data_IF_331686717720
#
_entry.id   IF_331686717720
#
_cell.length_a   1.000
_cell.length_b   1.000
_cell.length_c   1.000
_cell.angle_alpha   90.00
_cell.angle_beta   90.00
_cell.angle_gamma   90.00
#
_symmetry.space_group_name_H-M   'P 1'
#
loop_
_entity.id
_entity.type
_entity.pdbx_description
1 polymer ?
#
# COMPACT_ATOMS: atom_id res chain seq x y z
N UNK A 1 -16.23 23.19 16.99
CA UNK A 1 -14.43 23.00 17.29
C UNK A 1 -13.92 21.87 16.11
N UNK A 2 -13.09 22.62 15.20
CA UNK A 2 -12.59 21.52 14.77
C UNK A 2 -11.60 20.54 15.24
N UNK A 3 -11.63 18.85 15.45
CA UNK A 3 -10.47 18.22 16.48
C UNK A 3 -9.22 18.77 15.56
N UNK A 4 -8.26 18.58 16.47
CA UNK A 4 -6.88 18.90 15.81
C UNK A 4 -6.34 18.05 14.87
N UNK A 5 -5.32 17.55 14.31
CA UNK A 5 -4.89 16.51 13.40
C UNK A 5 -4.34 15.66 14.55
N UNK A 6 -3.64 15.62 16.05
CA UNK A 6 -3.36 14.88 17.27
C UNK A 6 -4.05 13.79 17.53
N UNK A 7 -4.99 15.03 17.68
CA UNK A 7 -6.59 14.45 18.70
C UNK A 7 -7.62 13.59 17.76
N UNK A 8 -7.57 13.52 16.38
CA UNK A 8 -7.86 12.25 15.16
C UNK A 8 -6.90 11.30 15.01
N UNK A 9 -5.84 11.47 15.13
CA UNK A 9 -4.73 10.47 14.90
C UNK A 9 -5.14 9.75 16.47
N UNK A 10 -4.84 10.03 17.67
CA UNK A 10 -5.15 9.92 18.87
C UNK A 10 -6.88 8.61 19.06
N UNK A 11 -7.92 9.48 18.26
CA UNK A 11 -9.34 8.85 18.16
C UNK A 11 -8.96 7.44 17.08
N UNK A 12 -8.28 7.91 16.15
CA UNK A 12 -8.21 6.44 15.10
C UNK A 12 -7.52 5.02 15.76
N UNK A 13 -6.33 5.30 16.26
CA UNK A 13 -5.70 4.89 16.90
C UNK A 13 -6.34 3.86 18.19
N UNK A 14 -6.58 4.53 18.92
CA UNK A 14 -8.43 3.73 20.08
C UNK A 14 -9.07 3.31 19.30
N UNK A 15 -9.86 3.77 18.49
CA UNK A 15 -10.94 3.21 17.75
C UNK A 15 -10.42 2.00 17.35
N UNK A 16 -9.78 1.99 16.49
CA UNK A 16 -9.46 0.75 15.33
C UNK A 16 -8.52 -0.58 16.41
N UNK A 17 -8.23 -0.36 17.95
CA UNK A 17 -7.70 -1.31 18.57
C UNK A 17 -9.14 -1.67 19.30
N UNK A 18 -9.93 -0.96 19.65
CA UNK A 18 -11.32 -1.11 20.11
C UNK A 18 -11.74 -2.24 19.07
N UNK A 19 -12.61 -1.80 18.53
CA UNK A 19 -13.36 -1.97 16.51
C UNK A 19 -12.66 -3.08 16.06
N UNK A 20 -11.70 -3.61 15.55
CA UNK A 20 -10.74 -3.95 14.66
C UNK A 20 -11.19 -5.36 14.24
N UNK A 21 -11.82 -6.41 15.11
CA UNK A 21 -12.51 -7.43 14.80
C UNK A 21 -13.91 -7.24 13.99
N UNK A 22 -14.73 -5.97 14.47
CA UNK A 22 -15.84 -5.35 13.54
C UNK A 22 -15.26 -4.69 12.68
N UNK A 23 -14.58 -4.10 12.28
CA UNK A 23 -14.17 -3.11 10.96
C UNK A 23 -13.88 -4.75 10.28
N UNK A 24 -13.09 -5.49 10.74
CA UNK A 24 -12.43 -6.68 9.66
C UNK A 24 -13.73 -7.41 9.43
N UNK A 25 -14.78 -7.89 10.15
CA UNK A 25 -16.11 -8.93 9.95
C UNK A 25 -16.59 -7.75 8.94
N UNK A 26 -17.22 -6.58 8.97
CA UNK A 26 -17.68 -5.96 8.16
C UNK A 26 -16.95 -5.60 6.56
N UNK A 27 -15.51 -5.96 6.31
CA UNK A 27 -14.81 -6.12 5.40
C UNK A 27 -14.82 -6.97 4.74
N UNK A 28 -15.21 -8.64 5.38
CA UNK A 28 -15.01 -9.58 4.60
C UNK A 28 -16.94 -9.54 4.25
N UNK A 29 -17.82 -8.86 4.20
CA UNK A 29 -19.30 -9.39 3.78
C UNK A 29 -19.25 -8.88 2.47
N UNK A 30 -20.51 -9.32 1.55
CA UNK A 30 -20.33 -8.86 0.28
C UNK A 30 -21.75 -8.53 0.01
N UNK A 31 -22.99 -9.37 0.66
CA UNK A 31 -24.14 -9.15 -0.05
C UNK A 31 -24.53 -7.68 0.85
N UNK A 32 -25.47 -6.67 0.25
CA UNK A 32 -25.98 -5.90 0.58
C UNK A 32 -26.58 -5.84 1.97
N UNK A 33 -27.54 -6.68 1.83
CA UNK A 33 -28.75 -7.26 3.11
C UNK A 33 -27.96 -7.27 4.37
N UNK A 34 -26.52 -7.98 4.32
CA UNK A 34 -26.13 -8.48 5.30
C UNK A 34 -24.93 -7.35 5.81
N UNK A 35 -24.62 -6.71 5.11
CA UNK A 35 -23.69 -4.97 5.08
C UNK A 35 -24.58 -4.20 5.51
N UNK A 36 -25.69 -3.88 5.34
CA UNK A 36 -26.54 -3.08 5.71
C UNK A 36 -27.11 -3.52 7.61
N UNK A 37 -27.79 -4.68 7.52
CA UNK A 37 -27.74 -5.27 8.34
C UNK A 37 -26.69 -5.08 9.49
N UNK A 38 -25.83 -5.30 9.36
CA UNK A 38 -23.78 -4.86 10.14
C UNK A 38 -23.79 -4.21 10.83
N UNK A 39 -23.93 -2.90 9.93
CA UNK A 39 -24.12 -1.49 10.16
C UNK A 39 -25.09 -1.06 10.48
N UNK A 40 -26.22 -1.88 11.13
CA UNK A 40 -27.91 -1.39 11.44
C UNK A 40 -26.94 -1.72 13.30
N UNK A 41 -26.76 -2.73 13.41
CA UNK A 41 -26.26 -3.41 14.50
C UNK A 41 -25.14 -2.62 15.13
N UNK A 42 -23.89 -2.51 14.10
CA UNK A 42 -22.92 -1.54 14.57
C UNK A 42 -22.78 -0.26 14.34
N UNK A 43 -23.70 0.74 14.22
CA UNK A 43 -23.54 2.36 14.10
C UNK A 43 -22.47 3.07 13.85
N UNK A 44 -21.76 2.33 15.03
CA UNK A 44 -20.16 3.45 15.25
C UNK A 44 -19.44 2.89 13.96
N UNK A 45 -19.65 2.02 13.41
CA UNK A 45 -18.51 1.76 12.52
C UNK A 45 -18.69 2.20 11.28
N UNK A 46 -20.03 3.30 11.09
CA UNK A 46 -20.14 3.71 9.79
C UNK A 46 -19.40 5.75 10.08
N UNK A 47 -18.36 5.67 10.02
CA UNK A 47 -17.53 6.58 10.08
C UNK A 47 -15.70 6.20 9.18
N UNK A 48 -15.26 7.68 8.95
CA UNK A 48 -14.01 8.01 8.43
C UNK A 48 -13.03 6.60 8.96
N UNK A 49 -12.77 6.57 9.95
CA UNK A 49 -11.69 5.77 10.70
C UNK A 49 -11.72 4.36 10.27
N UNK A 50 -13.03 3.64 9.87
CA UNK A 50 -13.05 2.48 9.68
C UNK A 50 -12.89 2.16 8.00
N UNK A 51 -13.11 2.99 7.06
CA UNK A 51 -12.81 3.32 5.91
C UNK A 51 -11.38 3.13 5.57
N UNK A 52 -10.86 4.18 6.49
CA UNK A 52 -8.89 4.17 6.23
C UNK A 52 -8.43 3.05 6.69
N UNK A 53 -8.95 2.58 7.60
CA UNK A 53 -8.64 0.89 8.12
C UNK A 53 -8.79 -0.22 7.21
N UNK A 54 -9.60 0.02 6.36
CA UNK A 54 -10.20 -0.99 5.49
C UNK A 54 -8.70 -0.89 4.72
N UNK A 55 -8.62 0.45 3.90
CA UNK A 55 -7.99 0.86 2.93
C UNK A 55 -6.00 0.46 3.70
N UNK A 56 -5.72 0.65 4.43
CA UNK A 56 -4.45 -0.07 5.36
C UNK A 56 -4.25 -1.53 5.08
N UNK A 57 -5.54 -1.70 5.41
CA UNK A 57 -6.07 -3.59 5.42
C UNK A 57 -5.75 -4.11 3.80
N UNK A 58 -6.01 -3.69 3.14
CA UNK A 58 -5.95 -3.96 1.90
C UNK A 58 -4.77 -3.79 1.22
N UNK A 59 -3.69 -3.00 1.45
CA UNK A 59 -2.50 -3.13 1.21
C UNK A 59 -1.83 -4.11 1.88
N UNK A 60 -1.91 -4.01 2.69
CA UNK A 60 -1.59 -5.84 4.22
C UNK A 60 -1.31 -6.79 3.31
N UNK A 61 -2.86 -6.97 2.90
CA UNK A 61 -3.40 -8.07 2.29
C UNK A 61 -2.62 -8.57 1.29
N UNK A 62 -2.25 -6.88 0.56
CA UNK A 62 -2.11 -7.44 -0.92
C UNK A 62 -0.11 -7.56 -0.68
N UNK A 63 0.11 -7.41 0.02
CA UNK A 63 1.80 -7.60 0.79
C UNK A 63 1.89 -8.82 1.37
N UNK A 64 0.85 -9.38 1.44
CA UNK A 64 0.93 -10.77 1.60
C UNK A 64 0.32 -11.06 0.99
N UNK A 65 0.47 -11.40 0.31
CA UNK A 65 0.12 -11.92 -1.43
C UNK A 65 -1.53 -12.46 -1.33
N UNK A 66 -2.56 -12.05 -0.56
CA UNK A 66 -4.05 -12.53 -0.21
C UNK A 66 -4.50 -11.53 -0.92
N UNK A 67 -4.39 -12.33 -2.56
CA UNK A 67 -5.24 -11.01 -3.28
C UNK A 67 -6.70 -11.01 -3.65
N UNK A 68 -7.28 -12.89 -3.29
CA UNK A 68 -8.86 -12.37 -3.69
C UNK A 68 -9.53 -12.14 -2.11
N UNK A 69 -8.89 -11.76 -1.00
CA UNK A 69 -9.16 -11.46 0.42
C UNK A 69 -9.30 -9.94 -0.37
N UNK A 70 -7.65 -9.40 -0.50
CA UNK A 70 -8.04 -8.10 -0.95
C UNK A 70 -9.25 -7.97 -1.43
N UNK A 71 -9.51 -8.07 -2.83
CA UNK A 71 -10.84 -7.95 -3.05
C UNK A 71 -11.81 -7.70 -2.99
N UNK A 72 -12.01 -8.91 -1.86
CA UNK A 72 -13.08 -8.50 -0.97
C UNK A 72 -13.32 -7.56 0.18
N UNK A 73 -11.92 -7.35 0.66
CA UNK A 73 -12.23 -6.24 1.40
C UNK A 73 -12.28 -4.36 0.41
N UNK A 74 -11.21 -4.72 -0.66
CA UNK A 74 -11.72 -3.28 -1.32
C UNK A 74 -12.97 -3.03 -1.76
N UNK A 75 -14.13 -3.99 -1.87
CA UNK A 75 -15.90 -3.76 -2.09
C UNK A 75 -16.17 -3.17 -1.10
N UNK A 76 -15.67 -3.73 0.06
CA UNK A 76 -16.67 -3.12 1.32
C UNK A 76 -15.86 -1.59 1.80
N UNK A 77 -14.59 -1.38 0.99
CA UNK A 77 -13.71 -0.27 1.65
C UNK A 77 -14.68 1.07 0.56
N UNK A 78 -14.78 0.54 -0.91
CA UNK A 78 -15.69 1.51 -1.72
C UNK A 78 -17.10 1.86 -1.25
N UNK A 79 -17.55 0.96 -0.56
CA UNK A 79 -19.37 0.74 -0.02
C UNK A 79 -18.87 1.94 1.43
N UNK A 80 -17.85 1.84 1.63
CA UNK A 80 -18.00 2.64 3.24
C UNK A 80 -17.92 3.69 2.92
N UNK A 81 -16.64 4.50 1.42
CA UNK A 81 -16.69 5.65 0.94
C UNK A 81 -17.28 6.29 0.72
N UNK A 82 -18.33 5.72 -0.73
CA UNK A 82 -19.88 5.94 -1.02
C UNK A 82 -20.82 6.14 0.08
N UNK A 83 -20.65 6.06 1.16
CA UNK A 83 -21.32 6.26 2.09
C UNK A 83 -21.08 7.29 2.66
N UNK A 84 -20.01 7.89 2.91
CA UNK A 84 -19.65 9.04 3.99
C UNK A 84 -19.35 9.96 2.73
N UNK A 85 -19.56 9.79 1.48
CA UNK A 85 -18.95 10.72 0.33
C UNK A 85 -21.30 11.14 0.30
N UNK A 86 -22.20 10.28 0.58
CA UNK A 86 -23.12 10.14 0.09
C UNK A 86 -23.89 11.68 1.68
N UNK A 87 -23.46 11.38 2.54
CA UNK A 87 -23.12 12.11 3.75
C UNK A 87 -22.40 13.41 3.65
N UNK A 88 -21.58 13.54 3.16
CA UNK A 88 -21.36 15.16 2.72
C UNK A 88 -21.75 15.26 1.91
N UNK A 89 -22.38 14.87 0.96
CA UNK A 89 -23.29 15.85 0.00
C UNK A 89 -24.39 15.93 0.31
N UNK A 90 -25.15 15.13 1.01
CA UNK A 90 -26.35 15.68 1.95
C UNK A 90 -26.28 16.55 2.99
N UNK A 91 -24.93 16.41 3.70
CA UNK A 91 -24.99 17.65 4.32
C UNK A 91 -25.47 16.61 6.16
N UNK A 92 -25.20 15.28 6.04
CA UNK A 92 -26.00 14.47 7.52
C UNK A 92 -25.08 13.73 7.66
N UNK A 93 -24.61 13.31 9.28
CA UNK A 93 -24.54 12.23 9.50
C UNK A 93 -24.50 10.86 9.20
N UNK A 94 -23.01 10.54 8.55
CA UNK A 94 -23.48 9.53 7.66
C UNK A 94 -24.11 7.70 8.49
N UNK A 95 -24.35 8.37 9.96
CA UNK A 95 -25.21 6.89 10.20
C UNK A 95 -26.06 7.21 10.22
N UNK A 96 -26.89 8.41 10.23
CA UNK A 96 -27.90 8.99 9.82
C UNK A 96 -28.48 8.15 8.50
N UNK A 97 -27.58 8.37 7.10
CA UNK A 97 -28.29 8.33 5.77
C UNK A 97 -27.75 6.83 5.29
N UNK A 98 -26.47 6.26 6.04
CA UNK A 98 -25.81 4.64 5.50
C UNK A 98 -27.51 4.07 4.65
N UNK A 99 -27.92 3.59 5.11
CA UNK A 99 -29.43 2.92 4.98
C UNK A 99 -29.80 3.26 3.43
N UNK A 100 -29.85 4.57 2.78
CA UNK A 100 -30.28 5.31 1.89
C UNK A 100 -29.62 4.77 0.53
N UNK A 101 -28.15 4.93 0.84
CA UNK A 101 -27.32 4.30 -0.20
C UNK A 101 -27.19 2.87 -0.28
N UNK A 102 -27.76 1.85 0.52
CA UNK A 102 -27.95 0.43 0.33
C UNK A 102 -29.55 0.70 -0.12
N UNK A 103 -30.25 1.24 -0.54
CA UNK A 103 -31.81 1.73 -1.03
C UNK A 103 -31.67 1.92 -2.60
N UNK A 104 -30.46 3.03 -2.92
CA UNK A 104 -30.55 3.26 -3.83
C UNK A 104 -29.25 2.33 -5.11
N UNK A 105 -28.43 1.87 -4.26
CA UNK A 105 -27.15 0.41 -5.01
C UNK A 105 -28.19 -0.55 -5.73
N UNK A 106 -28.77 -0.55 -4.63
CA UNK A 106 -29.72 -2.29 -5.17
C UNK A 106 -30.77 -1.86 -6.21
N UNK A 107 -31.23 -0.70 -6.09
CA UNK A 107 -32.04 -0.21 -7.65
C UNK A 107 -31.25 0.71 -8.08
N UNK A 108 -29.99 0.57 -8.13
CA UNK A 108 -29.29 1.65 -9.39
C UNK A 108 -29.26 1.14 -10.82
N UNK A 109 -29.33 1.85 -11.47
CA UNK A 109 -29.52 1.87 -12.97
C UNK A 109 -27.97 1.45 -13.52
N UNK A 110 -27.66 0.74 -14.50
CA UNK A 110 -26.56 0.26 -14.89
C UNK A 110 -25.37 1.36 -15.33
N UNK A 111 -25.39 2.54 -15.68
CA UNK A 111 -24.48 3.49 -15.29
C UNK A 111 -24.30 3.91 -13.52
N UNK A 112 -24.63 3.57 -12.91
CA UNK A 112 -24.23 3.91 -11.57
C UNK A 112 -23.59 2.72 -10.96
N UNK A 113 -24.05 1.45 -11.41
CA UNK A 113 -23.19 0.47 -11.16
C UNK A 113 -21.73 0.23 -11.76
N UNK A 114 -21.80 0.78 -13.27
CA UNK A 114 -20.85 1.01 -13.98
C UNK A 114 -19.73 1.92 -13.17
N UNK A 115 -20.25 2.84 -12.86
CA UNK A 115 -19.14 3.95 -12.31
C UNK A 115 -18.65 3.55 -10.84
N UNK A 116 -19.57 2.41 -10.13
CA UNK A 116 -19.39 1.97 -8.69
C UNK A 116 -18.08 0.86 -8.97
N UNK A 117 -18.36 0.34 -10.13
CA UNK A 117 -17.00 -0.91 -10.42
C UNK A 117 -15.84 -0.37 -11.06
N UNK A 118 -15.98 0.54 -11.76
CA UNK A 118 -15.01 1.57 -11.98
C UNK A 118 -14.02 2.43 -10.91
N UNK A 119 -14.57 2.73 -9.57
CA UNK A 119 -13.98 2.87 -8.99
C UNK A 119 -13.10 1.94 -7.87
N UNK A 120 -14.11 0.83 -7.86
CA UNK A 120 -13.53 -0.02 -7.07
C UNK A 120 -12.27 -0.81 -7.97
N UNK A 121 -12.66 -0.92 -9.34
CA UNK A 121 -11.06 -1.05 -10.04
C UNK A 121 -9.47 -0.17 -9.75
N UNK A 122 -10.35 1.02 -10.10
CA UNK A 122 -8.91 2.11 -9.49
C UNK A 122 -8.73 2.44 -8.19
N UNK A 123 -9.31 1.65 -7.66
CA UNK A 123 -8.80 1.59 -6.12
C UNK A 123 -8.16 0.36 -5.93
N UNK A 124 -8.46 -0.67 -6.31
CA UNK A 124 -7.42 -1.67 -6.37
C UNK A 124 -6.20 -1.57 -6.95
N UNK A 125 -6.27 -1.03 -7.86
CA UNK A 125 -5.09 -0.58 -8.73
C UNK A 125 -3.85 0.08 -8.12
N UNK A 126 -4.91 1.67 -7.17
CA UNK A 126 -4.51 2.32 -5.92
C UNK A 126 -3.29 1.09 -5.28
N UNK A 127 -4.33 0.20 -4.31
CA UNK A 127 -3.72 -0.60 -3.79
C UNK A 127 -2.63 -1.40 -4.51
N UNK A 128 -2.65 -2.19 -5.20
CA UNK A 128 -1.77 -3.02 -6.15
C UNK A 128 -0.34 -1.74 -6.01
N UNK A 129 -0.39 -1.04 -6.68
CA UNK A 129 0.71 0.22 -6.57
C UNK A 129 1.15 0.66 -5.37
N UNK A 130 0.72 0.75 -4.08
CA UNK A 130 1.22 1.10 -2.82
C UNK A 130 1.63 -0.27 -2.31
N UNK A 131 1.15 -1.45 -2.75
CA UNK A 131 1.56 -2.69 -1.76
C UNK A 131 3.36 -2.68 -3.02
N UNK A 132 3.03 -2.63 -4.00
CA UNK A 132 4.22 -2.66 -4.78
C UNK A 132 5.58 -1.93 -4.53
N UNK A 133 5.30 -0.58 -3.89
CA UNK A 133 6.22 0.24 -3.73
C UNK A 133 6.57 0.23 -2.21
N UNK A 134 5.36 -0.03 -1.17
CA UNK A 134 6.31 -0.84 0.27
C UNK A 134 7.24 -2.43 -0.18
N UNK A 135 7.16 -3.08 -0.93
CA UNK A 135 7.96 -4.34 -1.57
C UNK A 135 9.31 -3.61 -2.25
N UNK A 136 9.61 -2.84 -2.88
CA UNK A 136 10.17 -2.21 -3.56
C UNK A 136 10.99 -1.25 -2.75
N UNK A 137 10.92 -0.88 -1.48
CA UNK A 137 11.37 -0.66 -0.67
C UNK A 137 11.72 -1.32 0.33
N UNK A 138 11.38 -2.44 0.92
CA UNK A 138 12.17 -3.41 1.82
C UNK A 138 12.77 -3.96 0.63
N UNK A 139 13.07 -4.27 -0.63
CA UNK A 139 14.03 -4.85 -1.15
C UNK A 139 14.90 -4.26 -1.11
N UNK A 140 14.78 -2.47 -1.24
CA UNK A 140 15.86 -1.52 -1.76
C UNK A 140 16.91 -1.76 -0.53
N UNK A 141 15.97 -1.44 0.70
CA UNK A 141 16.66 -1.27 2.33
C UNK A 141 17.13 -2.73 2.21
N UNK A 142 16.69 -3.56 2.38
CA UNK A 142 17.79 -5.06 1.90
C UNK A 142 19.15 -5.13 1.55
N UNK A 143 19.09 -4.66 -0.18
CA UNK A 143 20.24 -4.62 -0.86
C UNK A 143 20.99 -2.97 -0.33
N UNK A 144 20.93 -2.32 0.16
CA UNK A 144 21.54 -1.64 0.82
C UNK A 144 22.49 -2.03 2.19
N UNK A 145 21.73 -2.77 2.74
CA UNK A 145 22.34 -3.25 3.80
C UNK A 145 23.24 -4.11 3.68
N UNK A 146 22.83 -4.81 2.55
CA UNK A 146 23.62 -6.38 2.01
C UNK A 146 25.13 -5.25 1.44
N UNK A 147 24.86 -4.12 0.72
CA UNK A 147 25.60 -3.64 0.11
C UNK A 147 26.91 -2.71 1.15
N UNK A 148 26.26 -2.24 2.05
CA UNK A 148 26.93 -2.25 3.42
C UNK A 148 27.74 -3.05 3.95
N UNK A 149 27.26 -4.37 3.84
CA UNK A 149 28.23 -5.01 4.50
C UNK A 149 29.66 -5.75 4.01
N UNK A 150 29.68 -5.63 2.18
CA UNK A 150 30.50 -5.96 1.58
C UNK A 150 31.35 -5.35 1.29
N UNK A 151 31.17 -3.51 1.82
CA UNK A 151 32.09 -2.64 1.56
C UNK A 151 33.62 -2.94 1.87
N UNK A 152 34.64 -2.30 1.38
CA UNK A 152 35.69 -3.05 1.66
C UNK A 152 35.88 -1.71 2.60
N UNK A 153 37.73 -1.60 3.37
CA UNK A 153 37.41 -0.73 4.31
C UNK A 153 37.58 0.81 3.48
N UNK A 154 37.69 0.97 2.63
CA UNK A 154 37.67 2.67 2.16
C UNK A 154 36.34 2.92 2.02
N UNK A 155 35.15 1.94 1.96
CA UNK A 155 33.58 2.21 2.02
C UNK A 155 33.36 2.32 0.51
N UNK A 156 34.18 1.70 -0.14
CA UNK A 156 34.13 1.30 -1.81
C UNK A 156 33.56 -0.19 -2.02
N UNK A 157 32.56 -0.86 -2.58
CA UNK A 157 32.04 -1.66 -3.04
C UNK A 157 33.13 -2.30 -3.92
N UNK A 158 33.71 -3.74 -3.99
CA UNK A 158 34.35 -4.28 -4.69
C UNK A 158 33.67 -4.59 -5.98
N UNK A 159 32.56 -4.57 -6.22
CA UNK A 159 31.63 -5.34 -7.14
C UNK A 159 31.54 -3.89 -8.04
N UNK A 160 31.32 -2.39 -7.63
CA UNK A 160 31.00 -1.49 -8.21
C UNK A 160 32.62 -0.97 -8.80
N UNK A 161 33.72 -1.35 -8.14
CA UNK A 161 34.68 -0.47 -8.57
C UNK A 161 35.33 -1.43 -9.13
N UNK A 162 34.95 -2.66 -9.68
CA UNK A 162 35.33 -4.01 -10.81
C UNK A 162 34.91 -3.16 -12.09
N UNK A 163 33.44 -3.25 -11.59
CA UNK A 163 32.35 -3.06 -13.30
C UNK A 163 33.57 -1.26 -13.57
N UNK A 164 33.25 -0.59 -12.81
CA UNK A 164 34.13 1.00 -12.90
C UNK A 164 35.06 0.84 -13.96
N UNK A 165 36.42 -0.22 -13.55
CA UNK A 165 37.83 -0.39 -14.02
C UNK A 165 37.08 -0.56 -15.75
N UNK A 166 37.97 -0.11 -16.21
CA UNK A 166 38.82 -0.33 -17.84
C UNK A 166 38.66 -1.54 -18.20
N UNK A 167 37.92 -2.41 -19.12
CA UNK A 167 37.97 -3.73 -19.68
C UNK A 167 39.77 -4.30 -19.86
N UNK A 168 40.70 -3.76 -19.70
CA UNK A 168 42.22 -4.00 -19.60
C UNK A 168 42.07 -4.43 -18.26
N UNK A 169 41.68 -3.92 -17.06
CA UNK A 169 41.97 -4.00 -15.85
C UNK A 169 41.17 -5.05 -15.70
N UNK A 170 39.98 -4.67 -15.63
CA UNK A 170 39.05 -5.63 -15.63
C UNK A 170 40.32 -7.60 -15.94
N UNK A 171 39.93 -7.64 -17.33
CA UNK A 171 41.02 -8.35 -17.38
C UNK A 171 42.44 -8.95 -16.47
N UNK A 172 42.65 -7.83 -16.12
CA UNK A 172 43.84 -8.23 -15.33
C UNK A 172 43.62 -9.10 -14.22
N UNK A 173 42.80 -8.53 -13.66
CA UNK A 173 42.04 -8.95 -12.02
C UNK A 173 41.50 -10.53 -12.28
N UNK A 174 40.74 -10.79 -13.31
CA UNK A 174 40.18 -12.01 -14.27
C UNK A 174 41.17 -12.68 -14.38
N UNK A 175 42.27 -13.05 -14.94
CA UNK A 175 43.43 -13.80 -15.39
C UNK A 175 44.62 -13.88 -13.82
N UNK A 176 44.28 -13.13 -13.03
CA UNK A 176 45.15 -12.92 -12.00
C UNK A 176 46.63 -12.76 -12.04
N UNK A 177 46.89 -11.49 -13.18
CA UNK A 177 48.00 -11.77 -13.71
C UNK A 177 48.36 -10.19 -13.61
N UNK A 178 49.49 -10.66 -12.00
CA UNK A 178 50.11 -9.35 -11.70
C UNK A 178 51.18 -8.57 -12.18
N UNK A 179 51.49 -9.19 -13.91
CA UNK A 179 52.76 -8.85 -14.65
C UNK A 179 51.90 -7.87 -15.49
N UNK A 180 50.16 -8.43 -15.89
CA UNK A 180 50.03 -7.72 -16.96
C UNK A 180 49.23 -6.45 -16.32
N UNK A 181 48.99 -6.38 -15.06
CA UNK A 181 48.29 -5.46 -14.11
C UNK A 181 49.49 -4.13 -13.87
N UNK A 182 50.67 -4.23 -14.14
CA UNK A 182 51.91 -3.49 -13.62
C UNK A 182 52.62 -2.86 -15.27
N UNK A 183 51.85 -3.59 -16.24
CA UNK A 183 52.39 -2.96 -17.68
C UNK A 183 51.37 -2.39 -18.05
N UNK A 184 50.18 -2.39 -17.65
CA UNK A 184 48.95 -1.51 -18.12
C UNK A 184 48.96 -0.66 -17.18
N UNK A 185 49.08 -0.92 -15.98
CA UNK A 185 49.18 0.20 -14.52
C UNK A 185 50.70 1.45 -15.64
N UNK A 186 51.44 1.24 -16.19
CA UNK A 186 52.83 2.05 -16.77
C UNK A 186 52.20 2.39 -17.94
N UNK A 187 51.31 1.97 -18.60
CA UNK A 187 51.11 2.57 -20.06
C UNK A 187 49.79 3.86 -19.87
N UNK A 188 48.76 3.66 -18.43
CA UNK A 188 48.27 4.53 -18.52
C UNK A 188 48.80 6.35 -18.28
N UNK A 189 47.76 7.15 -18.18
CA UNK A 189 48.53 8.29 -18.07
C UNK A 189 48.27 9.07 -16.59
N UNK A 190 49.34 9.34 -16.01
CA UNK A 190 49.45 9.40 -14.84
C UNK A 190 48.61 11.19 -14.79
N UNK A 191 47.84 11.00 -14.02
CA UNK A 191 46.90 12.49 -13.54
C UNK A 191 47.46 12.58 -12.33
#
# INVERSE_FOLDING_TARGET
>A
KEETEEQKEQKHKTFVERYEKQIKHFGMLRRWDNSQKYLSDNPHLVCEETANYLVIWCIDLEVEEKHALMEQVAHQTIVMQFILELAKSLKVDPRACFRQFFTKIKTADQQYMEGFNDELEAFKERVRGRAKARIERAVREYEEEERQKRLGPGGLDPVDVYESLPPELQKCFDTKDVQMLQDTISRMDPT
#
